data_IF_233227559089
#
_entry.id   IF_233227559089
#
_cell.length_a   1.000
_cell.length_b   1.000
_cell.length_c   1.000
_cell.angle_alpha   90.00
_cell.angle_beta   90.00
_cell.angle_gamma   90.00
#
_symmetry.space_group_name_H-M   'P 1'
#
loop_
_entity.id
_entity.type
_entity.pdbx_description
1 polymer ?
#
# COMPACT_ATOMS: atom_id res chain seq x y z
N UNK A 1 10.41 0.48 -36.42
CA UNK A 1 10.64 -0.24 -35.56
C UNK A 1 12.28 -0.16 -35.90
N UNK A 2 13.05 0.42 -35.09
CA UNK A 2 14.54 0.82 -34.99
C UNK A 2 14.90 -0.20 -34.06
N UNK A 3 16.29 -1.03 -34.23
CA UNK A 3 16.95 -1.81 -33.60
C UNK A 3 18.15 -0.66 -33.60
N UNK A 4 19.05 -0.47 -32.65
CA UNK A 4 19.92 0.17 -32.33
C UNK A 4 20.97 -0.92 -32.09
N UNK A 5 22.28 -1.06 -32.36
CA UNK A 5 23.42 -1.65 -32.00
C UNK A 5 24.00 -1.62 -30.21
N UNK A 6 23.41 -0.84 -29.87
CA UNK A 6 23.63 -1.04 -28.10
C UNK A 6 22.17 -1.77 -27.20
N UNK A 7 21.92 -2.81 -28.56
CA UNK A 7 20.49 -3.60 -28.07
C UNK A 7 19.05 -2.63 -27.66
N UNK A 8 18.94 -1.73 -27.53
CA UNK A 8 17.80 -0.87 -27.86
C UNK A 8 16.89 -1.42 -29.27
N UNK A 9 15.40 -1.39 -29.04
CA UNK A 9 14.33 -1.57 -29.57
C UNK A 9 13.43 -0.64 -29.56
N UNK A 10 12.75 0.13 -30.44
CA UNK A 10 11.91 1.35 -30.07
C UNK A 10 10.66 0.66 -31.39
N UNK A 11 9.78 0.12 -30.58
CA UNK A 11 8.67 0.43 -31.46
C UNK A 11 7.17 1.42 -31.25
N UNK A 12 7.17 2.36 -32.60
CA UNK A 12 6.67 3.24 -32.28
C UNK A 12 4.90 3.05 -31.95
N UNK A 13 4.52 2.07 -32.37
CA UNK A 13 3.22 1.55 -31.86
C UNK A 13 3.29 0.74 -31.10
N UNK A 14 1.84 -0.18 -30.99
CA UNK A 14 1.82 -0.96 -29.57
C UNK A 14 1.80 -2.29 -30.52
N UNK A 15 3.33 -3.17 -29.39
CA UNK A 15 3.27 -4.44 -29.08
C UNK A 15 2.50 -5.88 -28.51
N UNK A 16 1.70 -6.35 -29.67
CA UNK A 16 1.40 -7.69 -28.59
C UNK A 16 1.84 -8.69 -28.78
N UNK A 17 2.00 -9.44 -27.47
CA UNK A 17 2.34 -10.80 -27.69
C UNK A 17 1.97 -11.94 -26.72
N UNK A 18 1.50 -13.30 -26.87
CA UNK A 18 1.03 -14.07 -25.61
C UNK A 18 1.61 -13.86 -24.48
N UNK A 19 2.73 -13.69 -24.38
CA UNK A 19 3.81 -13.47 -22.70
C UNK A 19 5.17 -12.84 -23.47
N UNK A 20 5.28 -11.83 -21.75
CA UNK A 20 6.61 -10.90 -22.13
C UNK A 20 6.92 -11.47 -20.48
N UNK A 21 8.32 -12.23 -20.74
CA UNK A 21 8.80 -12.91 -19.24
C UNK A 21 10.07 -12.58 -19.63
N UNK A 22 10.18 -11.13 -18.46
CA UNK A 22 11.79 -10.37 -17.91
C UNK A 22 11.94 -11.41 -17.56
N UNK A 23 13.91 -11.43 -17.68
CA UNK A 23 14.59 -12.56 -17.26
C UNK A 23 14.57 -11.90 -15.74
N UNK A 24 14.28 -12.89 -14.54
CA UNK A 24 14.13 -12.37 -13.08
C UNK A 24 15.05 -13.55 -12.14
N UNK A 25 15.87 -14.27 -12.50
CA UNK A 25 16.28 -15.31 -11.94
C UNK A 25 17.48 -14.77 -10.75
N UNK A 26 17.78 -15.16 -9.77
CA UNK A 26 18.91 -14.88 -8.33
C UNK A 26 20.12 -15.26 -8.93
N UNK A 27 20.45 -15.87 -10.06
CA UNK A 27 21.44 -15.96 -10.51
C UNK A 27 22.23 -14.88 -11.07
N UNK A 28 21.32 -14.10 -11.57
CA UNK A 28 21.18 -12.57 -12.61
C UNK A 28 21.18 -11.69 -11.92
N UNK A 29 21.61 -11.87 -10.49
CA UNK A 29 21.20 -10.65 -9.33
C UNK A 29 22.21 -10.73 -8.24
N UNK A 30 23.34 -9.95 -7.68
CA UNK A 30 23.80 -9.86 -6.49
C UNK A 30 23.33 -8.07 -5.88
N UNK A 31 23.63 -8.70 -4.57
CA UNK A 31 23.33 -7.19 -3.15
C UNK A 31 21.72 -7.04 -3.16
N UNK A 32 21.55 -8.58 -3.26
CA UNK A 32 19.48 -8.67 -2.93
C UNK A 32 19.29 -8.26 -1.73
N UNK A 33 18.50 -7.33 -1.59
CA UNK A 33 17.99 -7.12 -0.23
C UNK A 33 16.50 -6.84 -0.63
N UNK A 34 16.09 -6.88 0.59
CA UNK A 34 14.32 -6.05 0.28
C UNK A 34 14.23 -4.60 0.20
N UNK A 35 13.10 -4.51 -0.68
CA UNK A 35 12.97 -3.04 -0.42
C UNK A 35 12.00 -2.35 0.63
N UNK A 36 12.50 -1.24 1.44
CA UNK A 36 12.38 -1.12 2.64
C UNK A 36 11.37 0.52 2.43
N UNK A 37 10.47 0.71 3.61
CA UNK A 37 9.86 1.82 3.28
C UNK A 37 8.76 2.07 2.29
N UNK A 38 8.10 0.99 1.56
CA UNK A 38 7.65 0.73 0.03
C UNK A 38 6.39 1.55 -0.26
N UNK A 39 5.98 1.03 1.36
CA UNK A 39 4.74 1.93 1.18
C UNK A 39 4.59 3.87 1.51
N UNK A 40 5.43 3.66 1.91
CA UNK A 40 5.56 5.55 2.27
C UNK A 40 6.27 6.06 0.72
N UNK A 41 6.88 5.19 -0.20
CA UNK A 41 7.28 5.30 -0.95
C UNK A 41 6.41 5.61 -2.33
N UNK A 42 5.32 4.89 -2.17
CA UNK A 42 4.14 4.41 -3.19
C UNK A 42 3.51 5.24 -3.07
N UNK A 43 3.23 6.50 -1.83
CA UNK A 43 2.38 7.36 -1.23
C UNK A 43 2.35 8.55 -1.80
N UNK A 44 4.23 8.87 -2.02
CA UNK A 44 4.42 9.76 -3.11
C UNK A 44 4.48 9.79 -4.57
N UNK A 45 3.92 8.48 -5.36
CA UNK A 45 4.01 8.46 -6.81
C UNK A 45 2.05 9.14 -6.63
N UNK A 46 1.85 9.55 -7.91
CA UNK A 46 0.64 10.11 -8.72
C UNK A 46 0.24 9.77 -9.51
N UNK A 47 -1.03 8.78 -9.58
CA UNK A 47 -2.05 8.13 -10.98
C UNK A 47 -2.44 9.45 -11.33
N UNK A 48 -2.01 9.27 -12.61
CA UNK A 48 -2.75 10.69 -13.74
C UNK A 48 -4.05 9.94 -14.65
N UNK A 49 -4.66 10.81 -15.09
CA UNK A 49 -5.20 10.79 -16.41
C UNK A 49 -4.63 11.28 -16.79
N UNK A 50 -4.51 11.10 -18.82
CA UNK A 50 -3.86 12.02 -19.55
C UNK A 50 -4.47 11.41 -20.76
N UNK A 51 -4.30 12.36 -21.94
CA UNK A 51 -4.19 12.36 -23.16
C UNK A 51 -3.64 12.34 -23.69
N UNK A 52 -2.93 11.35 -24.71
CA UNK A 52 -1.92 10.86 -25.35
C UNK A 52 -1.90 12.23 -26.81
N UNK A 53 -0.46 12.73 -26.70
CA UNK A 53 -0.68 13.99 -27.62
C UNK A 53 -0.63 13.54 -29.10
N UNK A 54 -0.55 12.79 -29.54
CA UNK A 54 -0.70 12.32 -30.91
C UNK A 54 -1.81 11.98 -31.64
N UNK A 55 -2.32 11.43 -30.38
CA UNK A 55 -3.65 10.36 -30.87
C UNK A 55 -5.13 11.15 -30.06
N UNK A 56 -4.82 11.78 -29.34
CA UNK A 56 -5.90 12.58 -28.33
C UNK A 56 -6.95 10.98 -26.88
N UNK A 57 -5.94 9.60 -27.34
CA UNK A 57 -7.06 8.78 -26.63
C UNK A 57 -6.55 9.16 -25.42
N UNK A 58 -7.70 8.81 -24.69
CA UNK A 58 -7.50 8.82 -23.06
C UNK A 58 -6.73 8.17 -22.32
N UNK A 59 -6.16 8.34 -20.81
CA UNK A 59 -5.22 6.73 -20.48
C UNK A 59 -4.72 7.18 -19.70
N UNK A 60 -4.42 6.42 -18.83
CA UNK A 60 -3.96 6.23 -16.95
C UNK A 60 -2.74 5.60 -16.96
N UNK A 61 -1.97 6.08 -15.93
CA UNK A 61 -0.42 5.69 -16.01
C UNK A 61 0.44 7.62 -14.19
N UNK A 62 1.29 6.68 -14.74
CA UNK A 62 2.30 7.76 -13.64
C UNK A 62 2.97 8.41 -14.84
N UNK A 63 3.74 9.54 -14.18
CA UNK A 63 4.42 10.67 -14.80
C UNK A 63 6.27 10.35 -14.71
N UNK A 64 6.81 9.80 -15.62
CA UNK A 64 8.33 9.47 -15.33
C UNK A 64 9.27 10.19 -15.15
N UNK A 65 8.95 11.78 -14.69
CA UNK A 65 9.91 12.50 -13.92
C UNK A 65 9.16 12.76 -12.96
N UNK A 66 8.14 12.24 -12.33
CA UNK A 66 7.65 12.27 -11.19
C UNK A 66 8.21 11.10 -10.01
N UNK A 67 8.14 10.01 -10.68
CA UNK A 67 8.83 8.84 -10.63
C UNK A 67 10.52 8.36 -10.35
N UNK A 68 10.96 9.29 -11.42
CA UNK A 68 12.43 9.46 -10.87
C UNK A 68 12.92 10.07 -10.01
N UNK A 69 12.11 11.45 -9.38
CA UNK A 69 12.24 12.00 -8.05
C UNK A 69 12.17 11.28 -7.01
N UNK A 70 11.13 9.88 -6.97
CA UNK A 70 10.89 8.78 -5.80
C UNK A 70 11.79 7.65 -5.96
N UNK A 71 11.62 6.88 -7.35
CA UNK A 71 11.69 5.88 -7.73
C UNK A 71 12.85 5.62 -8.64
N UNK A 72 13.96 5.84 -8.89
CA UNK A 72 14.70 6.13 -10.40
C UNK A 72 14.96 5.14 -11.27
N UNK A 73 15.25 3.69 -10.09
CA UNK A 73 16.07 2.57 -10.72
C UNK A 73 14.71 1.87 -11.37
N UNK A 74 13.47 2.46 -11.43
CA UNK A 74 12.52 2.00 -12.50
C UNK A 74 12.32 2.95 -14.01
N UNK A 75 12.79 4.13 -13.89
CA UNK A 75 12.81 4.69 -15.12
C UNK A 75 13.65 4.58 -16.16
N UNK A 76 13.15 5.13 -17.23
CA UNK A 76 14.32 4.92 -18.09
C UNK A 76 14.61 5.99 -18.62
N UNK A 77 15.93 6.43 -19.02
CA UNK A 77 16.33 7.57 -19.84
C UNK A 77 16.83 8.11 -20.97
N UNK A 78 17.12 8.95 -21.51
CA UNK A 78 17.58 9.32 -22.75
C UNK A 78 18.71 10.36 -22.55
N UNK A 79 20.25 10.05 -22.64
CA UNK A 79 20.88 11.10 -22.31
C UNK A 79 20.75 11.35 -20.24
N UNK A 80 19.82 12.55 -20.01
CA UNK A 80 19.40 13.36 -18.97
C UNK A 80 17.77 12.58 -18.71
N UNK A 81 17.08 12.87 -19.11
CA UNK A 81 15.71 12.74 -19.42
C UNK A 81 15.06 11.57 -19.05
N UNK A 82 14.16 11.52 -18.41
CA UNK A 82 13.27 10.76 -18.02
C UNK A 82 12.09 10.54 -19.06
N UNK A 83 11.91 9.22 -19.94
CA UNK A 83 11.50 9.13 -20.31
C UNK A 83 10.13 7.91 -20.66
N UNK A 84 10.46 7.25 -19.98
CA UNK A 84 9.60 6.36 -19.63
C UNK A 84 9.34 5.18 -18.27
N UNK A 85 8.33 4.60 -17.88
CA UNK A 85 8.52 3.99 -16.66
C UNK A 85 8.47 2.26 -16.81
N UNK A 86 9.34 1.88 -16.01
CA UNK A 86 9.51 -0.15 -16.15
C UNK A 86 8.27 -0.20 -14.77
N UNK A 87 6.81 -0.62 -15.22
CA UNK A 87 6.08 -0.73 -14.56
C UNK A 87 6.36 -2.55 -14.00
N UNK A 88 6.93 -3.41 -14.64
CA UNK A 88 6.97 -4.57 -14.49
C UNK A 88 8.45 -4.17 -13.12
N UNK A 89 8.99 -3.96 -13.02
CA UNK A 89 9.77 -3.22 -11.85
C UNK A 89 9.17 -2.79 -11.12
N UNK A 90 8.30 -1.72 -11.11
CA UNK A 90 7.58 -1.28 -10.18
C UNK A 90 6.71 -2.38 -9.00
N UNK A 91 6.73 -3.61 -9.62
CA UNK A 91 5.12 -4.47 -9.17
C UNK A 91 6.41 -4.91 -7.65
N UNK A 92 7.94 -4.86 -7.92
CA UNK A 92 8.88 -5.28 -6.57
C UNK A 92 8.14 -4.09 -5.47
N UNK A 93 8.18 -3.32 -5.48
CA UNK A 93 8.26 -2.15 -4.48
C UNK A 93 6.56 -2.33 -4.39
N UNK A 94 5.71 -2.21 -4.48
CA UNK A 94 4.10 -2.54 -4.83
C UNK A 94 3.97 -3.87 -3.91
N UNK A 95 4.54 -4.79 -4.18
CA UNK A 95 4.56 -6.47 -2.97
C UNK A 95 4.82 -5.93 -1.89
N UNK A 96 6.34 -5.03 -2.04
CA UNK A 96 6.04 -4.95 -0.17
C UNK A 96 5.84 -3.65 0.64
N UNK A 97 5.11 -2.75 -0.24
CA UNK A 97 3.89 -1.85 -0.04
C UNK A 97 2.62 -2.74 0.29
N UNK A 98 2.31 -3.33 -0.34
CA UNK A 98 1.43 -3.86 0.08
C UNK A 98 1.38 -5.14 1.32
N UNK A 99 2.62 -5.45 1.68
CA UNK A 99 2.82 -6.02 3.09
C UNK A 99 3.04 -5.36 4.35
N UNK A 100 3.59 -4.41 4.12
CA UNK A 100 3.77 -2.91 4.87
C UNK A 100 2.33 -2.66 5.40
N UNK A 101 1.23 -2.41 4.40
CA UNK A 101 -0.31 -1.92 4.81
C UNK A 101 -1.31 -3.25 5.56
N UNK A 102 -0.19 -4.86 5.21
CA UNK A 102 -1.21 -5.85 5.92
C UNK A 102 -0.68 -5.63 7.59
N UNK A 103 0.62 -5.40 7.70
CA UNK A 103 0.97 -5.08 8.82
C UNK A 103 0.40 -4.13 10.05
N UNK A 104 0.07 -3.19 9.27
CA UNK A 104 -0.86 -1.73 9.41
C UNK A 104 -2.10 -2.43 10.53
N UNK A 105 -2.60 -2.97 9.06
CA UNK A 105 -4.17 -3.83 8.91
C UNK A 105 -4.12 -4.82 10.34
N UNK A 106 -3.43 -5.63 10.45
CA UNK A 106 -2.92 -6.71 11.78
C UNK A 106 -3.04 -6.03 12.54
N UNK A 107 -2.19 -4.85 13.22
CA UNK A 107 -2.04 -4.17 13.99
C UNK A 107 -3.51 -3.81 14.72
N UNK A 108 -3.93 -2.85 13.80
CA UNK A 108 -5.38 -2.18 13.71
C UNK A 108 -6.85 -3.36 13.93
N UNK A 109 -6.66 -4.10 13.88
CA UNK A 109 -7.66 -5.33 14.07
C UNK A 109 -7.22 -6.01 15.19
N UNK A 110 -5.72 -6.22 15.93
CA UNK A 110 -5.78 -6.30 17.35
C UNK A 110 -6.30 -4.99 18.07
N UNK A 111 -5.88 -3.96 18.20
CA UNK A 111 -6.25 -2.89 19.02
C UNK A 111 -8.01 -2.82 19.05
N UNK A 112 -8.40 -3.04 17.88
CA UNK A 112 -9.74 -2.95 18.01
C UNK A 112 -10.59 -4.33 18.57
N UNK A 113 -9.80 -5.52 18.55
CA UNK A 113 -10.10 -6.69 19.38
C UNK A 113 -10.02 -6.43 20.89
N UNK A 114 -9.11 -6.07 21.56
CA UNK A 114 -8.90 -5.44 22.18
C UNK A 114 -9.91 -4.58 23.03
N UNK A 115 -10.01 -3.44 22.37
CA UNK A 115 -11.21 -2.39 23.04
C UNK A 115 -12.59 -3.05 22.75
N UNK A 116 -12.52 -3.81 21.87
CA UNK A 116 -14.02 -4.34 22.17
C UNK A 116 -14.62 -5.21 22.97
N UNK A 117 -13.30 -5.88 24.31
CA UNK A 117 -12.88 -7.02 25.34
C UNK A 117 -13.09 -5.93 26.39
N UNK A 118 -12.63 -4.23 26.39
CA UNK A 118 -12.44 -3.79 27.06
C UNK A 118 -14.13 -2.80 27.12
N UNK A 119 -14.90 -3.07 26.34
CA UNK A 119 -16.34 -2.25 26.22
C UNK A 119 -17.20 -3.29 26.70
N UNK A 120 -16.63 -4.95 26.57
CA UNK A 120 -17.57 -5.83 27.66
C UNK A 120 -17.71 -6.04 28.51
N UNK A 121 -16.27 -5.62 29.03
CA UNK A 121 -16.16 -5.58 30.71
C UNK A 121 -16.57 -4.27 31.20
N UNK A 122 -16.52 -2.94 30.72
CA UNK A 122 -16.94 -1.72 31.00
C UNK A 122 -18.69 -2.30 31.69
N UNK A 123 -19.12 -2.88 30.39
CA UNK A 123 -20.66 -2.79 30.48
C UNK A 123 -20.95 -3.57 31.70
N UNK A 124 -20.05 -5.11 31.91
CA UNK A 124 -20.65 -5.79 32.89
C UNK A 124 -20.41 -5.19 34.41
N UNK A 125 -19.04 -4.51 34.41
CA UNK A 125 -19.06 -3.41 34.94
C UNK A 125 -20.37 -2.67 35.82
N UNK A 126 -20.74 -2.04 34.76
CA UNK A 126 -21.95 -0.75 34.68
C UNK A 126 -23.15 -1.81 35.29
N UNK A 127 -23.38 -3.17 35.03
CA UNK A 127 -24.51 -3.89 35.63
C UNK A 127 -24.06 -4.02 37.01
N UNK A 128 -23.14 -4.61 37.39
CA UNK A 128 -22.45 -4.50 38.93
C UNK A 128 -22.89 -3.45 40.04
N UNK A 129 -22.49 -2.41 39.06
CA UNK A 129 -22.37 -1.40 39.90
C UNK A 129 -23.76 -1.04 40.11
N UNK A 130 -25.18 -0.91 39.28
CA UNK A 130 -26.13 -0.54 39.55
C UNK A 130 -26.82 -1.63 40.49
N UNK A 131 -26.63 -2.81 40.06
CA UNK A 131 -27.05 -4.30 41.49
C UNK A 131 -26.42 -3.80 43.00
N UNK A 132 -25.35 -3.01 43.01
CA UNK A 132 -24.81 -2.73 44.16
C UNK A 132 -25.52 -1.52 44.88
N UNK A 133 -25.54 -0.78 43.99
CA UNK A 133 -26.71 0.46 44.06
C UNK A 133 -28.04 0.47 44.98
N UNK A 134 -28.80 -0.95 43.89
CA UNK A 134 -30.29 -1.46 44.34
C UNK A 134 -29.95 -1.73 46.03
N UNK A 135 -28.81 -2.50 45.66
CA UNK A 135 -28.73 -3.71 47.11
C UNK A 135 -28.74 -2.65 48.54
N UNK A 136 -27.81 -1.72 48.40
CA UNK A 136 -27.59 -0.35 49.00
C UNK A 136 -28.94 0.19 49.62
N UNK A 137 -29.62 0.82 48.24
CA UNK A 137 -30.91 1.13 48.95
C UNK A 137 -32.16 0.52 49.82
N UNK A 138 -31.91 -0.82 49.62
CA UNK A 138 -32.80 -2.17 49.97
C UNK A 138 -32.24 -1.92 51.74
N UNK A 139 -31.19 -2.32 51.87
CA UNK A 139 -30.30 -2.27 52.87
C UNK A 139 -30.92 -0.94 54.21
N UNK A 140 -30.98 -0.03 53.41
CA UNK A 140 -30.77 1.51 54.32
C UNK A 140 -32.22 1.72 54.58
N UNK A 141 -33.06 1.30 53.72
CA UNK A 141 -34.86 0.78 53.72
C UNK A 141 -34.95 0.33 54.91
N UNK A 142 -34.33 -0.85 55.20
CA UNK A 142 -34.65 -1.96 56.28
C UNK A 142 -34.21 -1.44 57.65
N UNK A 143 -33.59 -0.38 57.68
CA UNK A 143 -32.27 0.21 58.87
C UNK A 143 -33.17 1.07 59.68
N UNK A 144 -34.61 1.09 58.70
CA UNK A 144 -35.11 2.77 58.84
C UNK A 144 -36.25 2.50 59.88
N UNK A 145 -36.76 1.21 59.34
CA UNK A 145 -38.29 0.46 60.05
C UNK A 145 -38.23 -0.22 61.42
N UNK A 146 -37.11 -0.49 61.95
CA UNK A 146 -36.50 -0.65 63.41
C UNK A 146 -36.19 0.22 64.24
#
# INVERSE_FOLDING_TARGET
MTIANDGGVNFPGAVTGASFIPTSSAAFKTNIRTYENALETVKKLRGVRFDWKESGKPSVGLIAEEVDKVIPEVVAHNDTDATGVNYDSLVGVLVEAVKEQDKIIQAQQKVIQDLQEQQKINAALAKKVLELERLLIMSNAVSKAD
#
